data_IF_639975079610
#
_entry.id   IF_639975079610
#
_cell.length_a   1.000
_cell.length_b   1.000
_cell.length_c   1.000
_cell.angle_alpha   90.00
_cell.angle_beta   90.00
_cell.angle_gamma   90.00
#
_symmetry.space_group_name_H-M   'P 1'
#
loop_
_entity.id
_entity.type
_entity.pdbx_description
1 polymer ?
#
# COMPACT_ATOMS: atom_id res chain seq x y z
N UNK A 1 -1.50 -27.95 3.49
CA UNK A 1 -1.37 -26.21 3.99
C UNK A 1 -2.54 -26.38 3.08
N UNK A 2 -3.41 -25.65 3.14
CA UNK A 2 -5.07 -25.66 2.18
C UNK A 2 -4.62 -23.93 1.80
N UNK A 3 -4.68 -23.42 0.78
CA UNK A 3 -4.96 -22.24 0.12
C UNK A 3 -5.61 -21.60 0.40
N UNK A 4 -5.68 -20.18 1.15
CA UNK A 4 -7.14 -19.42 1.71
C UNK A 4 -6.23 -18.07 1.57
N UNK A 5 -7.40 -17.04 1.17
CA UNK A 5 -7.42 -15.73 0.92
C UNK A 5 -8.71 -15.59 1.25
N UNK A 6 -8.80 -13.95 1.58
CA UNK A 6 -9.94 -13.20 1.48
C UNK A 6 -9.48 -11.64 0.95
N UNK A 7 -10.38 -11.26 0.62
CA UNK A 7 -10.31 -9.53 -0.03
C UNK A 7 -11.41 -9.28 1.11
N UNK A 8 -11.23 -8.15 2.15
CA UNK A 8 -11.81 -7.26 2.35
C UNK A 8 -12.78 -5.86 2.08
N UNK A 9 -13.68 -6.11 2.45
CA UNK A 9 -14.52 -4.66 2.06
C UNK A 9 -13.62 -3.48 3.18
N UNK A 10 -13.49 -2.38 2.13
CA UNK A 10 -13.19 -1.15 2.92
C UNK A 10 -14.23 -0.48 3.15
N UNK A 11 -14.69 0.20 4.20
CA UNK A 11 -15.61 1.48 3.98
C UNK A 11 -15.03 2.62 4.75
N UNK A 12 -16.15 3.28 4.18
CA UNK A 12 -15.60 4.61 4.64
C UNK A 12 -15.59 4.89 6.18
N UNK A 13 -16.05 4.70 7.08
CA UNK A 13 -15.56 4.77 8.73
C UNK A 13 -13.84 3.82 8.83
N UNK A 14 -13.79 2.93 8.29
CA UNK A 14 -11.89 2.30 7.67
C UNK A 14 -11.33 3.43 7.04
N UNK A 15 -11.72 3.88 6.14
CA UNK A 15 -10.98 4.85 5.58
C UNK A 15 -10.75 6.31 6.35
N UNK A 16 -11.55 6.77 6.86
CA UNK A 16 -11.32 8.12 7.96
C UNK A 16 -10.57 7.44 9.14
N UNK A 17 -10.55 6.45 9.44
CA UNK A 17 -9.89 5.95 10.93
C UNK A 17 -7.92 6.23 10.45
N UNK A 18 -8.01 5.90 9.07
CA UNK A 18 -6.40 5.63 8.30
C UNK A 18 -6.00 4.90 8.40
N UNK A 19 -6.23 3.65 8.92
CA UNK A 19 -5.64 2.23 8.95
C UNK A 19 -6.55 1.33 8.47
N UNK A 20 -6.66 0.59 7.60
CA UNK A 20 -7.24 -0.77 7.18
C UNK A 20 -6.37 -1.81 6.42
N UNK A 21 -6.85 -2.66 6.39
CA UNK A 21 -6.77 -4.04 5.41
C UNK A 21 -7.37 -4.61 4.48
N UNK A 22 -6.72 -4.69 3.07
CA UNK A 22 -7.97 -4.85 1.79
C UNK A 22 -7.86 -6.40 1.64
N UNK A 23 -6.54 -7.16 1.98
CA UNK A 23 -6.84 -8.73 1.38
C UNK A 23 -6.02 -9.22 2.82
N UNK A 24 -5.86 -10.65 2.72
CA UNK A 24 -4.89 -11.24 3.54
C UNK A 24 -5.01 -12.61 2.56
N UNK A 25 -3.90 -13.41 3.40
CA UNK A 25 -4.23 -14.97 2.39
C UNK A 25 -3.22 -15.99 2.58
N UNK A 26 -2.98 -17.15 2.38
CA UNK A 26 -1.09 -17.96 2.54
C UNK A 26 -1.74 -18.99 1.35
N UNK A 27 -0.45 -19.16 0.81
CA UNK A 27 -0.45 -19.74 -0.35
C UNK A 27 0.79 -21.17 -0.28
N UNK A 28 0.65 -22.23 -0.88
CA UNK A 28 1.81 -22.75 -0.99
C UNK A 28 1.87 -23.07 -2.74
N UNK A 29 3.37 -23.00 -3.09
CA UNK A 29 3.44 -22.89 -4.81
C UNK A 29 4.52 -24.39 -4.70
N UNK A 30 3.95 -25.60 -5.33
CA UNK A 30 4.68 -26.29 -5.09
C UNK A 30 5.89 -26.15 -6.36
N UNK A 31 6.98 -27.32 -5.92
CA UNK A 31 8.12 -27.17 -7.19
C UNK A 31 7.52 -26.92 -8.47
N UNK A 32 8.21 -27.14 -9.95
CA UNK A 32 7.71 -26.88 -10.95
C UNK A 32 5.51 -25.84 -11.40
N UNK A 33 5.48 -26.02 -10.14
CA UNK A 33 3.80 -25.00 -10.89
C UNK A 33 3.87 -23.52 -11.10
N UNK A 34 3.20 -23.06 -11.79
CA UNK A 34 2.83 -21.67 -12.28
C UNK A 34 2.67 -20.87 -11.48
N UNK A 35 3.47 -19.91 -11.70
CA UNK A 35 3.73 -18.39 -10.81
C UNK A 35 3.30 -16.95 -12.03
N UNK A 36 2.46 -16.79 -11.08
CA UNK A 36 1.00 -16.44 -10.36
C UNK A 36 0.14 -18.00 -11.09
N UNK A 37 -0.75 -17.78 -9.91
CA UNK A 37 -1.69 -19.15 -10.49
C UNK A 37 -3.06 -18.15 -10.73
N UNK A 38 -3.79 -18.57 -11.63
CA UNK A 38 -4.71 -18.22 -12.37
C UNK A 38 -5.85 -17.72 -11.01
N UNK A 39 -6.93 -17.33 -10.87
CA UNK A 39 -7.95 -16.70 -10.41
C UNK A 39 -7.88 -15.71 -9.27
N UNK A 40 -7.08 -15.08 -9.24
CA UNK A 40 -6.83 -13.40 -8.82
C UNK A 40 -7.47 -12.95 -9.29
N UNK A 41 -8.04 -11.38 -9.01
CA UNK A 41 -8.33 -10.16 -9.54
C UNK A 41 -7.49 -9.73 -10.72
N UNK A 42 -7.91 -8.92 -11.23
CA UNK A 42 -6.84 -8.32 -12.46
C UNK A 42 -6.12 -7.56 -11.86
N UNK A 43 -6.03 -6.86 -10.53
CA UNK A 43 -4.50 -5.39 -10.12
C UNK A 43 -4.10 -7.04 -9.27
N UNK A 44 -4.10 -8.34 -8.76
CA UNK A 44 -3.34 -9.26 -8.55
C UNK A 44 -2.53 -9.70 -9.42
N UNK A 45 -3.20 -10.10 -10.68
CA UNK A 45 -2.51 -11.15 -11.77
C UNK A 45 -1.58 -9.94 -11.89
N UNK A 46 -0.64 -10.83 -12.88
CA UNK A 46 0.96 -10.33 -12.65
C UNK A 46 1.50 -11.54 -14.16
N UNK A 47 2.48 -10.89 -14.51
CA UNK A 47 3.46 -11.74 -15.61
C UNK A 47 4.91 -11.10 -15.09
N UNK A 48 5.85 -12.18 -14.78
CA UNK A 48 7.06 -12.56 -14.80
C UNK A 48 8.08 -11.01 -15.41
N UNK A 49 7.34 -11.04 -16.90
CA UNK A 49 8.02 -10.13 -17.68
C UNK A 49 7.48 -9.27 -18.01
N UNK A 50 6.45 -8.55 -17.53
CA UNK A 50 5.62 -6.95 -17.23
C UNK A 50 6.26 -6.87 -15.74
N UNK A 51 6.19 -7.46 -14.58
CA UNK A 51 5.82 -7.14 -13.35
C UNK A 51 4.35 -6.10 -13.23
N UNK A 52 4.18 -5.34 -11.95
CA UNK A 52 3.00 -4.95 -11.78
C UNK A 52 3.01 -3.19 -11.31
N UNK A 53 2.24 -2.74 -10.78
CA UNK A 53 1.89 -1.69 -9.79
C UNK A 53 1.28 -2.14 -9.27
N UNK A 54 0.89 -1.67 -7.99
CA UNK A 54 -0.52 -2.02 -7.01
C UNK A 54 -0.38 -0.88 -6.23
N UNK A 55 -2.09 -0.21 -6.04
CA UNK A 55 -2.45 0.85 -5.84
C UNK A 55 -1.91 0.97 -4.07
N UNK A 56 -1.65 -0.18 -2.93
CA UNK A 56 -1.54 -0.19 -2.08
C UNK A 56 -0.27 -0.83 -1.23
N UNK A 57 0.03 -0.81 -0.03
CA UNK A 57 0.58 -1.81 0.71
C UNK A 57 0.86 -3.22 0.55
N UNK A 58 1.60 -4.28 0.44
CA UNK A 58 1.24 -5.29 0.71
C UNK A 58 2.67 -5.76 1.21
N UNK A 59 2.48 -6.69 2.27
CA UNK A 59 3.56 -7.66 2.98
C UNK A 59 3.23 -9.03 2.83
N UNK A 60 4.60 -9.63 2.13
CA UNK A 60 4.35 -10.92 1.65
C UNK A 60 5.76 -11.67 2.26
N UNK A 61 5.05 -12.81 2.87
CA UNK A 61 6.07 -13.46 3.92
C UNK A 61 6.52 -14.97 2.72
N UNK A 62 7.29 -14.92 2.78
CA UNK A 62 7.77 -15.86 2.49
C UNK A 62 8.30 -17.23 3.29
N UNK A 63 7.55 -18.13 3.92
CA UNK A 63 8.31 -18.86 5.35
C UNK A 63 8.94 -19.88 4.89
N UNK A 64 8.60 -20.43 4.05
CA UNK A 64 9.63 -21.61 3.42
C UNK A 64 9.96 -21.97 1.49
N UNK A 65 11.08 -22.09 1.42
CA UNK A 65 10.90 -22.19 -0.45
C UNK A 65 12.15 -21.01 -0.84
N UNK A 66 12.03 -20.78 -1.91
CA UNK A 66 13.29 -19.81 -2.60
C UNK A 66 12.53 -19.37 -3.48
N UNK A 67 12.82 -17.60 -3.45
CA UNK A 67 12.54 -17.24 -5.11
C UNK A 67 13.31 -15.76 -5.81
N UNK A 68 12.60 -14.94 -6.05
CA UNK A 68 13.46 -13.51 -6.53
C UNK A 68 12.55 -12.55 -6.61
N UNK A 69 12.61 -11.72 -6.21
CA UNK A 69 12.09 -10.34 -6.42
C UNK A 69 12.81 -9.31 -7.19
N UNK A 70 11.90 -8.29 -7.54
CA UNK A 70 12.87 -7.41 -8.82
C UNK A 70 12.04 -5.87 -8.28
N UNK A 71 12.46 -4.98 -7.63
CA UNK A 71 11.84 -3.15 -8.27
C UNK A 71 12.53 -2.64 -8.84
N UNK A 72 12.31 -1.21 -8.65
CA UNK A 72 12.61 -0.24 -9.54
C UNK A 72 13.87 0.25 -8.59
N UNK A 73 13.66 -0.04 -7.27
CA UNK A 73 14.45 0.74 -5.81
C UNK A 73 15.60 -0.31 -5.80
N UNK A 74 15.19 -1.85 -5.32
CA UNK A 74 16.05 -3.05 -4.95
C UNK A 74 16.59 -3.70 -5.98
N UNK A 75 16.32 -2.86 -7.71
CA UNK A 75 17.06 -4.34 -8.46
C UNK A 75 16.25 -5.48 -8.12
N UNK A 76 17.00 -6.78 -8.79
CA UNK A 76 16.53 -8.11 -8.39
C UNK A 76 17.61 -8.52 -7.55
N UNK A 77 16.60 -9.53 -6.72
CA UNK A 77 17.18 -10.02 -5.36
C UNK A 77 17.02 -11.19 -5.54
N UNK A 78 17.96 -12.34 -5.32
CA UNK A 78 17.24 -13.41 -5.01
C UNK A 78 17.52 -14.16 -3.55
N UNK A 79 16.61 -14.55 -3.20
CA UNK A 79 16.44 -15.56 -1.42
C UNK A 79 16.26 -17.20 -1.41
N UNK A 80 16.45 -17.49 -0.94
CA UNK A 80 16.95 -19.05 -0.05
C UNK A 80 15.96 -19.33 1.58
N UNK A 81 16.11 -18.42 1.69
CA UNK A 81 15.76 -18.22 3.20
C UNK A 81 14.06 -17.56 4.02
N UNK A 82 13.55 -17.87 4.68
CA UNK A 82 12.74 -17.09 5.25
C UNK A 82 13.08 -15.54 5.11
N UNK A 83 11.35 -14.88 4.55
CA UNK A 83 11.98 -13.71 3.99
C UNK A 83 10.64 -12.82 3.76
N UNK A 84 10.98 -11.51 3.86
CA UNK A 84 9.66 -10.67 4.10
C UNK A 84 10.17 -9.71 2.62
N UNK A 85 8.69 -9.43 1.90
CA UNK A 85 9.09 -8.85 0.45
C UNK A 85 7.99 -7.36 1.16
N UNK A 86 8.14 -6.27 1.22
CA UNK A 86 7.54 -5.18 1.12
C UNK A 86 7.12 -4.80 -0.44
N UNK A 87 5.74 -4.18 -0.72
CA UNK A 87 5.50 -3.88 -1.74
C UNK A 87 4.90 -2.59 -1.64
N UNK A 88 5.62 -1.41 -2.46
CA UNK A 88 5.31 -0.22 -2.10
C UNK A 88 3.69 0.70 -3.09
N UNK A 89 2.75 1.45 -2.84
CA UNK A 89 1.83 1.89 -3.70
C UNK A 89 2.48 2.79 -4.76
N UNK A 90 2.40 2.49 -6.30
CA UNK A 90 2.91 3.27 -7.08
C UNK A 90 4.52 2.67 -7.74
N UNK A 91 4.96 1.86 -7.00
CA UNK A 91 6.01 1.11 -7.20
C UNK A 91 6.10 0.09 -8.40
N UNK A 92 6.45 0.02 -9.04
CA UNK A 92 6.85 -1.04 -9.82
C UNK A 92 7.48 -2.19 -9.30
N UNK A 93 7.26 -3.72 -9.09
CA UNK A 93 7.54 -5.02 -8.33
C UNK A 93 7.54 -5.97 -9.58
N UNK A 94 8.34 -7.48 -9.59
CA UNK A 94 7.87 -8.60 -9.45
C UNK A 94 8.57 -9.20 -8.67
N UNK A 95 7.80 -10.30 -8.49
CA UNK A 95 8.49 -11.39 -7.73
C UNK A 95 7.53 -13.20 -8.10
N UNK A 96 8.64 -13.76 -7.83
CA UNK A 96 8.27 -15.58 -8.63
C UNK A 96 9.26 -16.62 -7.13
N UNK A 97 8.78 -17.69 -6.89
CA UNK A 97 9.49 -18.94 -6.39
C UNK A 97 10.55 -19.37 -7.56
N UNK A 98 11.60 -19.67 -7.19
CA UNK A 98 12.66 -20.74 -8.00
C UNK A 98 11.59 -21.67 -8.17
N UNK A 99 11.83 -22.46 -9.73
CA UNK A 99 10.70 -23.39 -10.28
C UNK A 99 10.92 -24.76 -9.65
N UNK A 100 12.46 -24.59 -8.96
CA UNK A 100 12.70 -26.40 -8.90
C UNK A 100 12.41 -26.46 -7.33
N UNK A 101 12.22 -24.99 -6.55
CA UNK A 101 11.42 -25.28 -5.47
C UNK A 101 10.55 -24.81 -4.93
N UNK A 102 10.03 -24.13 -5.32
CA UNK A 102 8.77 -23.46 -5.36
C UNK A 102 9.00 -22.76 -3.66
N UNK A 103 7.72 -22.21 -2.68
CA UNK A 103 7.46 -21.28 -1.49
C UNK A 103 6.28 -21.80 -0.96
N UNK A 104 5.87 -21.04 0.06
CA UNK A 104 5.35 -21.03 0.96
C UNK A 104 5.09 -19.69 1.31
N UNK A 105 3.89 -18.89 0.62
CA UNK A 105 3.72 -17.66 1.19
C UNK A 105 2.57 -17.05 2.22
N UNK A 106 2.91 -16.45 2.81
CA UNK A 106 1.34 -15.22 3.76
C UNK A 106 1.85 -13.75 2.93
N UNK A 107 0.64 -13.29 2.93
CA UNK A 107 0.38 -12.11 2.84
C UNK A 107 -0.47 -11.27 3.57
N UNK A 108 -0.80 -9.74 3.16
CA UNK A 108 -1.19 -8.89 4.25
C UNK A 108 -1.24 -7.36 3.33
N UNK A 109 -1.92 -7.08 2.55
CA UNK A 109 -2.14 -5.87 1.89
C UNK A 109 -3.49 -5.09 2.86
N UNK A 110 -2.61 -3.75 3.00
CA UNK A 110 -2.82 -2.71 3.75
C UNK A 110 -2.67 -1.54 3.33
N UNK A 111 -3.56 -0.40 4.00
CA UNK A 111 -3.57 1.02 3.13
C UNK A 111 -3.90 2.10 4.48
N UNK A 112 -3.91 3.11 3.90
CA UNK A 112 -4.13 4.79 4.75
C UNK A 112 -2.93 5.30 5.50
N UNK A 113 -3.25 6.33 5.71
CA UNK A 113 -2.46 7.31 6.55
C UNK A 113 -0.95 7.13 7.46
N UNK A 114 -1.65 5.74 8.38
CA UNK A 114 -0.73 5.32 9.31
C UNK A 114 0.55 4.46 8.01
N UNK A 115 -0.25 3.81 7.01
CA UNK A 115 0.77 3.25 6.67
C UNK A 115 1.53 3.88 5.47
N UNK A 116 1.09 5.35 4.73
CA UNK A 116 1.93 6.15 4.57
C UNK A 116 2.70 7.26 5.66
N UNK A 117 2.58 6.72 6.74
CA UNK A 117 3.50 7.06 7.72
C UNK A 117 4.36 6.67 8.15
N UNK A 118 4.36 5.29 8.12
CA UNK A 118 5.42 4.41 8.31
C UNK A 118 6.49 4.65 7.38
N UNK A 119 5.96 4.53 6.17
CA UNK A 119 7.16 4.99 4.93
C UNK A 119 7.39 5.98 4.67
N UNK A 120 7.17 6.89 5.25
CA UNK A 120 7.21 8.13 5.30
C UNK A 120 8.91 8.88 6.55
N UNK A 121 8.35 7.70 7.25
CA UNK A 121 9.35 7.69 8.43
C UNK A 121 10.60 6.81 8.70
N UNK A 122 10.57 6.39 7.37
CA UNK A 122 11.84 5.30 6.94
C UNK A 122 11.57 3.85 7.49
N UNK A 123 10.45 3.68 8.02
CA UNK A 123 10.00 2.50 8.97
C UNK A 123 10.28 1.09 8.04
N UNK A 124 9.60 1.79 6.81
CA UNK A 124 9.77 0.60 5.82
C UNK A 124 10.11 1.68 4.52
N UNK A 125 10.63 1.17 3.69
CA UNK A 125 11.40 1.79 2.10
C UNK A 125 11.33 1.14 0.78
N UNK A 126 10.89 1.16 0.31
CA UNK A 126 11.62 0.60 -1.19
C UNK A 126 13.17 -0.04 -1.87
N UNK A 127 13.94 0.59 -1.23
CA UNK A 127 15.22 0.64 -0.94
C UNK A 127 15.21 -1.18 -0.07
N UNK A 128 15.00 -1.35 1.00
CA UNK A 128 14.87 -1.82 1.68
C UNK A 128 13.52 -2.59 1.79
N UNK A 129 12.82 -2.97 0.51
CA UNK A 129 11.97 -4.45 0.36
C UNK A 129 11.99 -5.62 0.48
N UNK A 130 13.06 -5.85 1.16
CA UNK A 130 13.64 -7.64 1.23
C UNK A 130 14.11 -7.56 2.29
N UNK A 131 13.43 -8.30 3.13
CA UNK A 131 14.43 -8.59 4.42
C UNK A 131 14.35 -9.97 4.85
N UNK A 132 15.66 -10.39 5.72
CA UNK A 132 15.36 -12.31 6.03
C UNK A 132 15.15 -11.51 7.24
N UNK A 133 13.76 -12.50 7.41
CA UNK A 133 13.47 -13.23 8.95
C UNK A 133 14.13 -13.68 9.73
N UNK A 134 14.37 -13.45 11.39
CA UNK A 134 15.05 -14.33 12.30
C UNK A 134 14.08 -15.31 12.86
N UNK A 135 12.91 -14.87 13.23
CA UNK A 135 11.87 -15.73 13.79
C UNK A 135 10.83 -16.46 12.78
N UNK A 136 11.45 -16.85 11.72
CA UNK A 136 9.86 -17.22 11.01
C UNK A 136 8.45 -18.09 11.35
N UNK A 137 8.94 -18.63 12.53
CA UNK A 137 8.01 -19.71 13.07
C UNK A 137 7.00 -19.04 13.66
N UNK A 138 7.67 -17.64 14.78
CA UNK A 138 6.60 -16.60 15.53
C UNK A 138 5.85 -15.63 14.46
N UNK A 139 6.40 -15.46 13.25
CA UNK A 139 5.70 -14.75 12.14
C UNK A 139 4.44 -15.63 11.79
N UNK A 140 5.16 -16.62 11.33
CA UNK A 140 3.55 -17.59 10.84
C UNK A 140 2.97 -17.64 12.09
N UNK A 141 2.93 -17.76 13.17
CA UNK A 141 1.55 -18.20 14.12
C UNK A 141 0.64 -16.80 14.23
N UNK A 142 1.69 -15.84 14.00
CA UNK A 142 1.23 -14.45 14.17
C UNK A 142 -0.08 -14.17 13.09
N UNK A 143 0.47 -14.78 11.85
CA UNK A 143 0.06 -14.17 10.39
C UNK A 143 -1.48 -15.60 9.96
N UNK A 144 -1.56 -16.91 10.59
CA UNK A 144 -2.12 -17.45 10.93
C UNK A 144 -3.27 -17.52 11.60
N UNK A 145 -3.32 -17.07 12.63
CA UNK A 145 -3.43 -16.63 13.94
C UNK A 145 -4.93 -14.91 13.18
N UNK A 146 -4.33 -14.35 12.91
CA UNK A 146 -5.05 -13.19 11.91
C UNK A 146 -5.74 -13.84 11.11
N UNK A 147 -4.97 -14.63 10.23
CA UNK A 147 -5.77 -15.19 8.99
C UNK A 147 -7.01 -15.92 8.95
N UNK A 148 -7.08 -17.05 10.62
CA UNK A 148 -8.40 -17.44 11.19
C UNK A 148 -9.05 -16.77 11.74
N UNK A 149 -9.03 -15.98 12.40
CA UNK A 149 -10.00 -14.51 12.52
C UNK A 149 -11.13 -13.68 11.55
N UNK A 150 -10.28 -13.59 10.48
CA UNK A 150 -11.11 -13.56 9.04
C UNK A 150 -11.63 -14.21 8.33
N UNK A 151 -11.24 -15.60 8.44
CA UNK A 151 -12.09 -16.94 8.13
C UNK A 151 -13.19 -16.86 8.79
N UNK A 152 -13.40 -16.69 10.40
CA UNK A 152 -14.53 -16.65 11.74
C UNK A 152 -15.68 -15.65 10.88
N UNK A 153 -15.23 -14.57 10.37
CA UNK A 153 -15.91 -13.30 9.74
C UNK A 153 -15.50 -12.50 8.63
N UNK A 154 -15.34 -13.15 7.29
CA UNK A 154 -14.92 -12.21 5.79
C UNK A 154 -15.62 -11.83 5.80
N UNK A 155 -16.65 -11.07 6.44
CA UNK A 155 -17.28 -9.87 5.97
C UNK A 155 -17.28 -9.04 7.01
N UNK A 156 -16.68 -8.92 7.80
CA UNK A 156 -16.51 -7.95 8.99
C UNK A 156 -14.87 -7.18 8.25
N UNK A 157 -14.68 -6.25 8.57
CA UNK A 157 -13.21 -5.48 8.18
C UNK A 157 -13.51 -4.13 9.62
N UNK A 158 -13.21 -4.81 10.36
CA UNK A 158 -13.66 -3.44 11.96
C UNK A 158 -11.72 -3.00 11.94
N UNK A 159 -12.38 -1.84 12.41
CA UNK A 159 -10.96 -1.23 13.38
C UNK A 159 -9.72 -1.88 14.05
N UNK A 160 -10.31 -3.27 14.80
CA UNK A 160 -9.81 -3.66 15.69
C UNK A 160 -8.85 -4.64 14.46
N UNK A 161 -9.45 -4.88 13.43
CA UNK A 161 -8.97 -6.17 12.34
C UNK A 161 -7.99 -5.28 11.77
N UNK A 162 -7.82 -4.01 12.03
CA UNK A 162 -6.75 -3.46 11.19
C UNK A 162 -5.58 -2.81 12.07
N UNK A 163 -6.25 -2.96 13.09
CA UNK A 163 -5.36 -2.71 14.55
C UNK A 163 -4.27 -3.72 14.81
N UNK A 164 -5.31 -5.18 14.35
CA UNK A 164 -4.38 -6.21 14.71
C UNK A 164 -3.04 -6.29 13.21
N UNK A 165 -3.89 -6.55 11.92
CA UNK A 165 -3.05 -6.46 11.03
C UNK A 165 -1.51 -5.39 11.56
N UNK A 166 -1.97 -4.46 11.51
CA UNK A 166 -0.77 -3.12 11.46
C UNK A 166 0.09 -4.00 13.13
N UNK A 167 -0.54 -4.47 14.26
CA UNK A 167 0.35 -5.20 14.83
C UNK A 167 1.01 -6.25 14.28
N UNK A 168 0.83 -7.17 13.50
CA UNK A 168 1.24 -7.86 12.66
C UNK A 168 2.48 -7.36 11.72
N UNK A 169 2.49 -6.43 11.25
CA UNK A 169 3.54 -5.61 10.80
C UNK A 169 4.39 -5.10 11.49
N UNK A 170 3.96 -4.79 12.64
CA UNK A 170 5.40 -4.37 13.52
C UNK A 170 6.12 -5.79 13.92
N UNK A 171 5.55 -6.78 14.39
CA UNK A 171 6.21 -8.17 14.50
C UNK A 171 7.17 -8.63 13.16
N UNK A 172 6.38 -8.31 12.31
CA UNK A 172 7.51 -8.51 11.18
C UNK A 172 8.55 -7.81 10.97
N UNK A 173 8.71 -6.47 11.33
CA UNK A 173 9.66 -5.72 11.26
C UNK A 173 10.64 -5.69 12.08
N UNK A 174 9.97 -6.30 13.50
CA UNK A 174 10.95 -6.49 14.90
C UNK A 174 11.29 -8.13 14.56
N UNK A 175 10.59 -8.64 13.70
CA UNK A 175 11.43 -10.05 13.42
C UNK A 175 12.94 -9.83 12.41
N UNK A 176 13.06 -9.30 11.81
CA UNK A 176 14.27 -8.81 10.95
C UNK A 176 15.07 -8.88 11.44
N UNK A 177 16.58 -9.36 11.22
CA UNK A 177 17.76 -9.57 11.51
C UNK A 177 18.35 -7.93 11.81
N UNK A 178 17.73 -6.99 10.95
CA UNK A 178 18.25 -5.51 11.27
C UNK A 178 17.50 -4.75 12.08
N UNK A 179 15.88 -4.54 12.49
CA UNK A 179 15.24 -4.21 12.62
C UNK A 179 15.41 -3.90 14.31
N UNK A 180 15.83 -3.67 15.56
CA UNK A 180 15.91 -3.35 16.62
C UNK A 180 16.60 -1.69 16.24
N UNK A 181 17.88 -2.01 15.73
CA UNK A 181 18.91 -0.95 15.88
C UNK A 181 18.48 -0.04 14.60
N UNK A 182 18.29 -0.34 13.19
CA UNK A 182 17.64 0.20 12.15
C UNK A 182 16.33 0.91 12.49
N UNK A 183 14.92 0.58 12.95
CA UNK A 183 14.07 1.18 13.13
C UNK A 183 13.91 1.75 14.41
N UNK A 184 14.74 1.71 15.30
CA UNK A 184 15.32 3.16 16.73
C UNK A 184 15.89 3.72 15.99
N UNK A 185 16.84 3.33 15.11
CA UNK A 185 17.36 4.31 14.60
C UNK A 185 17.09 5.35 13.89
N UNK A 186 16.37 4.88 12.87
CA UNK A 186 15.45 5.61 11.87
C UNK A 186 14.26 6.37 12.50
N UNK A 187 13.59 6.04 13.75
CA UNK A 187 12.92 6.82 14.74
C UNK A 187 13.76 7.83 15.08
N UNK A 188 14.86 7.80 15.52
CA UNK A 188 15.79 8.99 16.04
C UNK A 188 16.24 9.61 14.66
N UNK A 189 16.59 9.20 13.43
CA UNK A 189 17.55 9.83 12.34
C UNK A 189 15.65 10.62 11.82
N UNK A 190 14.96 9.93 11.98
CA UNK A 190 13.40 10.83 11.54
C UNK A 190 13.50 11.99 11.84
N UNK A 191 13.74 11.64 13.52
CA UNK A 191 13.79 12.84 14.04
C UNK A 191 14.78 14.06 14.14
N UNK A 192 16.18 13.29 13.02
CA UNK A 192 17.05 14.66 13.11
C UNK A 192 17.13 14.56 11.18
N UNK A 193 16.35 13.65 10.71
CA UNK A 193 16.25 13.87 8.92
C UNK A 193 15.35 15.28 8.60
N UNK A 194 14.28 14.67 9.66
CA UNK A 194 13.39 15.68 9.54
C UNK A 194 13.07 16.99 10.88
N UNK A 195 14.39 17.30 10.10
CA UNK A 195 14.71 18.74 11.41
C UNK A 195 13.63 19.98 11.26
N UNK A 196 13.04 19.90 10.46
CA UNK A 196 11.77 20.72 10.53
C UNK A 196 10.22 20.04 10.94
N UNK A 197 10.12 20.66 12.11
CA UNK A 197 8.59 20.12 12.54
C UNK A 197 8.03 20.78 12.15
N UNK A 198 7.65 21.81 10.83
CA UNK A 198 6.97 22.99 10.26
C UNK A 198 6.45 21.74 9.00
N UNK A 199 7.22 21.12 8.42
CA UNK A 199 7.68 20.32 7.12
C UNK A 199 6.67 19.04 7.95
N UNK A 200 6.83 18.18 8.91
CA UNK A 200 6.34 17.11 9.32
C UNK A 200 4.81 17.32 9.72
N UNK A 201 4.62 18.94 10.76
CA UNK A 201 3.32 19.30 10.65
C UNK A 201 2.70 19.33 9.29
N UNK A 202 2.76 19.32 8.48
CA UNK A 202 2.32 20.20 6.95
C UNK A 202 1.76 18.78 6.37
N UNK A 203 3.11 17.73 6.68
CA UNK A 203 2.78 16.72 6.03
C UNK A 203 1.62 15.90 6.79
N UNK A 204 1.46 16.09 7.96
CA UNK A 204 0.32 15.39 8.48
C UNK A 204 -0.73 16.10 8.43
N UNK A 205 -1.16 17.03 8.71
CA UNK A 205 -2.26 18.29 7.65
C UNK A 205 -2.46 17.74 6.16
N UNK A 206 -1.55 17.64 5.27
CA UNK A 206 -2.19 16.84 3.90
C UNK A 206 -2.44 15.67 4.10
N UNK A 207 -2.01 14.67 4.86
CA UNK A 207 -1.96 13.01 5.07
C UNK A 207 -3.25 13.18 4.88
N UNK A 208 -3.80 13.84 6.35
CA UNK A 208 -4.94 14.01 6.96
C UNK A 208 -6.30 14.39 6.57
N UNK A 209 -5.88 15.40 5.95
CA UNK A 209 -7.23 16.43 5.22
C UNK A 209 -6.91 16.79 3.84
N UNK A 210 -6.08 15.89 2.86
CA UNK A 210 -6.15 16.20 1.35
C UNK A 210 -7.33 15.94 0.53
N UNK A 211 -8.49 14.97 1.06
CA UNK A 211 -9.85 14.71 0.85
C UNK A 211 -10.68 15.73 0.84
N UNK A 212 -10.21 16.70 1.80
CA UNK A 212 -11.42 18.09 2.78
C UNK A 212 -10.54 18.94 0.98
N UNK A 213 -11.56 20.16 1.07
CA UNK A 213 -11.14 21.08 0.50
C UNK A 213 -10.47 22.12 0.85
N UNK A 214 -8.93 21.29 1.29
CA UNK A 214 -7.59 22.49 1.98
C UNK A 214 -7.22 22.94 0.78
N UNK A 215 -6.28 24.04 1.19
CA UNK A 215 -5.27 25.09 -0.08
C UNK A 215 -4.19 25.12 0.97
N UNK A 216 -2.90 25.14 -0.05
CA UNK A 216 -1.87 25.79 0.63
C UNK A 216 -1.94 26.67 1.88
N UNK A 217 -3.10 27.77 1.40
CA UNK A 217 -2.59 28.68 2.46
C UNK A 217 -3.52 28.28 4.05
N UNK A 218 -4.49 27.41 3.70
CA UNK A 218 -4.90 26.95 4.59
C UNK A 218 -3.92 25.97 5.35
N UNK A 219 -2.85 25.59 5.28
CA UNK A 219 -2.35 24.71 5.58
C UNK A 219 -1.26 25.55 6.43
N UNK A 220 -0.76 26.76 5.67
CA UNK A 220 0.10 27.47 6.38
C UNK A 220 -0.30 28.54 7.59
N UNK A 221 -1.59 28.54 7.40
CA UNK A 221 -2.33 29.24 8.74
C UNK A 221 -2.80 28.11 9.84
N UNK A 222 -2.40 26.94 10.07
CA UNK A 222 -2.26 26.41 10.97
C UNK A 222 -0.35 26.21 11.42
N UNK A 223 0.50 26.58 10.93
CA UNK A 223 1.55 26.59 10.79
C UNK A 223 2.08 27.59 11.54
N UNK A 224 3.46 28.11 12.38
CA UNK A 224 4.01 29.12 12.43
C UNK A 224 4.85 30.12 11.56
N UNK A 225 4.33 29.70 9.92
CA UNK A 225 4.99 30.38 9.23
C UNK A 225 4.55 31.17 8.06
N UNK A 226 4.55 32.23 7.03
CA UNK A 226 4.04 32.26 6.10
C UNK A 226 4.35 31.05 5.04
N UNK A 227 3.18 31.34 3.42
CA UNK A 227 3.23 30.58 2.79
C UNK A 227 4.45 30.19 1.68
N UNK A 228 4.55 31.08 1.67
CA UNK A 228 6.17 31.31 0.51
C UNK A 228 6.99 30.33 1.47
N UNK A 229 7.47 30.90 2.81
CA UNK A 229 8.05 30.10 4.07
C UNK A 229 8.15 28.49 3.70
N UNK A 230 6.56 28.00 4.04
CA UNK A 230 6.09 26.62 3.65
C UNK A 230 6.67 25.86 2.17
N UNK A 231 5.81 26.27 1.31
CA UNK A 231 5.88 26.40 -0.14
C UNK A 231 8.21 26.06 -0.13
N UNK A 232 8.73 27.37 0.16
CA UNK A 232 10.35 27.14 0.01
C UNK A 232 10.54 25.81 0.74
N UNK A 233 10.11 25.82 2.16
CA UNK A 233 10.81 25.10 3.07
C UNK A 233 10.96 23.56 2.85
N UNK A 234 9.44 23.03 2.03
CA UNK A 234 8.21 22.11 1.88
C UNK A 234 9.51 21.31 0.83
N UNK A 235 9.82 22.29 -0.75
CA UNK A 235 10.18 21.76 -1.48
C UNK A 235 11.97 21.24 -1.18
N UNK A 236 12.33 22.25 -0.33
CA UNK A 236 13.55 21.37 -0.02
C UNK A 236 13.70 20.43 0.54
N UNK A 237 13.18 20.57 1.18
CA UNK A 237 12.96 18.90 1.66
C UNK A 237 12.81 17.95 1.76
N UNK A 238 11.38 18.04 0.71
CA UNK A 238 10.77 16.72 -0.32
C UNK A 238 10.82 16.42 -1.67
N UNK A 239 11.60 17.58 -1.90
CA UNK A 239 11.83 17.60 -3.48
C UNK A 239 10.63 17.94 -4.13
N UNK A 240 9.59 18.41 -3.43
CA UNK A 240 8.33 18.54 -4.25
C UNK A 240 7.22 19.92 -3.85
N UNK A 241 6.45 20.28 -4.22
CA UNK A 241 5.82 21.76 -3.67
C UNK A 241 4.49 21.12 -2.90
N UNK A 242 3.73 21.67 -2.17
CA UNK A 242 3.02 21.97 -1.04
C UNK A 242 1.73 21.42 -1.85
N UNK A 243 1.18 21.46 -2.82
CA UNK A 243 0.65 21.43 -3.80
C UNK A 243 0.43 20.58 -4.50
N UNK A 244 1.49 19.70 -4.88
CA UNK A 244 2.18 18.41 -5.92
C UNK A 244 1.43 17.43 -4.68
N UNK A 245 1.86 17.84 -3.68
CA UNK A 245 1.87 16.39 -2.62
C UNK A 245 0.36 16.25 -2.15
N UNK A 246 -0.44 17.05 -2.04
CA UNK A 246 -1.58 17.49 -1.96
C UNK A 246 -2.46 16.71 -3.04
N UNK A 247 -1.90 16.85 -4.51
CA UNK A 247 -2.41 16.29 -5.26
C UNK A 247 -2.31 15.11 -5.42
N UNK A 248 -0.95 14.48 -5.14
CA UNK A 248 -0.66 13.04 -4.92
C UNK A 248 -1.18 12.34 -4.49
N UNK A 249 -1.49 12.88 -2.95
CA UNK A 249 -2.50 12.21 -1.70
C UNK A 249 -4.06 11.54 -2.66
N UNK A 250 -4.17 13.08 -3.16
CA UNK A 250 -5.93 12.64 -3.82
C UNK A 250 -5.84 11.83 -4.90
N UNK A 251 -5.04 11.77 -6.14
CA UNK A 251 -4.32 10.79 -7.05
C UNK A 251 -4.91 8.87 -6.41
N UNK A 252 -3.94 9.13 -5.78
CA UNK A 252 -3.59 7.60 -4.52
C UNK A 252 -4.90 7.53 -3.92
N UNK A 253 -5.35 8.41 -3.78
CA UNK A 253 -7.44 7.85 -3.32
C UNK A 253 -8.36 7.69 -3.94
N UNK A 254 -8.16 8.85 -5.58
CA UNK A 254 -9.21 8.07 -6.15
C UNK A 254 -8.38 7.27 -7.00
N UNK A 255 -7.56 6.58 -7.35
CA UNK A 255 -6.62 5.19 -7.45
C UNK A 255 -7.71 3.87 -6.93
N UNK A 256 -7.57 3.79 -5.58
CA UNK A 256 -8.02 3.34 -4.45
C UNK A 256 -9.78 2.84 -4.60
N UNK A 257 -10.33 4.33 -4.62
CA UNK A 257 -11.68 4.06 -4.80
C UNK A 257 -12.03 3.82 -6.37
N UNK A 258 -11.61 4.14 -7.26
CA UNK A 258 -11.55 3.37 -8.65
C UNK A 258 -11.71 1.69 -8.64
N UNK A 259 -10.75 1.44 -7.92
CA UNK A 259 -10.42 -0.06 -8.00
C UNK A 259 -11.66 -1.01 -6.92
N UNK A 260 -11.79 -0.57 -5.86
CA UNK A 260 -12.81 -0.51 -4.70
C UNK A 260 -14.30 -0.30 -5.16
N UNK A 261 -14.08 0.41 -5.60
CA UNK A 261 -15.80 1.05 -5.21
C UNK A 261 -16.85 0.85 -7.31
N UNK A 262 -17.55 0.63 -6.66
CA UNK A 262 -18.48 1.06 -8.35
C UNK A 262 -19.05 2.65 -8.84
N UNK A 263 -18.73 3.44 -7.58
CA UNK A 263 -18.83 4.63 -7.42
C UNK A 263 -19.03 5.51 -9.12
N UNK A 264 -19.85 6.43 -9.27
CA UNK A 264 -19.45 7.41 -10.23
C UNK A 264 -17.76 8.05 -10.37
N UNK A 265 -18.26 9.05 -11.61
CA UNK A 265 -16.57 9.38 -11.84
C UNK A 265 -16.62 10.60 -10.79
N UNK A 266 -17.29 11.13 -11.22
CA UNK A 266 -17.96 12.25 -10.37
C UNK A 266 -17.91 12.45 -8.65
N UNK A 267 -18.37 11.40 -8.48
CA UNK A 267 -18.50 10.74 -6.69
C UNK A 267 -16.75 10.58 -6.98
N UNK A 268 -15.70 9.76 -7.47
CA UNK A 268 -14.68 9.47 -7.05
C UNK A 268 -14.27 10.98 -6.64
N UNK A 269 -14.23 11.86 -7.79
CA UNK A 269 -13.31 13.31 -7.55
C UNK A 269 -13.53 13.29 -6.51
N UNK A 270 -14.97 13.68 -6.09
CA UNK A 270 -15.35 14.42 -4.87
C UNK A 270 -14.73 13.59 -3.74
N UNK A 271 -15.10 12.90 -3.23
CA UNK A 271 -15.04 11.75 -2.51
C UNK A 271 -13.11 12.19 -2.20
N UNK A 272 -12.43 12.28 -3.25
CA UNK A 272 -11.20 12.30 -3.69
C UNK A 272 -10.32 13.25 -3.03
N UNK A 273 -10.98 14.52 -2.63
CA UNK A 273 -10.81 15.82 -2.33
C UNK A 273 -11.01 16.63 -3.71
N UNK A 274 -11.28 16.18 -5.31
CA UNK A 274 -10.71 17.17 -6.29
C UNK A 274 -12.28 17.88 -6.59
N UNK A 275 -11.68 19.68 -6.93
CA UNK A 275 -12.55 20.49 -6.66
C UNK A 275 -13.75 20.10 -8.13
N UNK A 276 -12.88 19.10 -8.73
CA UNK A 276 -13.86 18.22 -10.04
C UNK A 276 -13.59 17.47 -10.02
N UNK A 277 -14.55 16.53 -11.09
CA UNK A 277 -14.06 15.11 -12.19
C UNK A 277 -12.82 15.74 -13.28
N UNK A 278 -13.45 16.74 -14.20
CA UNK A 278 -12.46 17.17 -14.84
C UNK A 278 -10.66 17.59 -14.33
N UNK A 279 -10.87 18.41 -13.08
CA UNK A 279 -9.15 18.80 -12.68
C UNK A 279 -8.69 17.51 -11.92
N UNK A 280 -9.65 16.15 -11.87
CA UNK A 280 -9.31 15.07 -11.14
C UNK A 280 -8.79 14.17 -12.45
N UNK A 281 -9.66 14.32 -13.60
CA UNK A 281 -9.34 13.73 -14.80
C UNK A 281 -7.98 14.02 -15.53
N UNK A 282 -7.18 15.08 -15.08
CA UNK A 282 -6.34 16.00 -15.88
C UNK A 282 -5.11 15.69 -14.87
N UNK A 283 -5.52 15.64 -13.60
CA UNK A 283 -3.33 15.34 -12.89
C UNK A 283 -3.89 13.57 -12.64
N UNK A 284 -4.91 12.81 -13.02
CA UNK A 284 -5.09 11.63 -12.80
C UNK A 284 -4.05 10.97 -14.10
N UNK A 285 -4.40 12.05 -15.17
CA UNK A 285 -3.65 11.47 -16.67
C UNK A 285 -2.00 11.37 -16.66
N UNK A 286 -2.28 12.73 -16.20
CA UNK A 286 -0.68 12.85 -15.91
C UNK A 286 0.62 12.43 -15.02
N UNK A 287 -0.04 11.71 -14.13
CA UNK A 287 0.29 10.84 -13.13
C UNK A 287 0.28 9.28 -14.00
N UNK A 288 -0.97 8.90 -14.25
CA UNK A 288 -1.08 7.77 -14.30
C UNK A 288 -1.11 6.90 -16.18
N UNK A 289 -1.09 7.87 -16.77
CA UNK A 289 -1.11 7.68 -18.80
C UNK A 289 -2.16 7.15 -19.10
N UNK A 290 -3.44 7.21 -17.79
CA UNK A 290 -4.55 6.83 -18.61
C UNK A 290 -5.71 7.66 -17.94
N UNK A 291 -7.16 7.59 -18.54
CA UNK A 291 -8.09 8.64 -17.73
C UNK A 291 -8.35 7.37 -16.41
N UNK A 292 -9.14 8.21 -15.46
CA UNK A 292 -9.85 7.38 -14.56
C UNK A 292 -10.79 6.35 -15.08
N UNK A 293 -11.89 6.29 -15.90
CA UNK A 293 -12.24 5.48 -16.28
C UNK A 293 -12.11 3.88 -16.61
N UNK A 294 -10.63 4.31 -17.89
CA UNK A 294 -9.72 3.30 -18.66
C UNK A 294 -8.72 2.49 -17.35
N UNK A 295 -8.70 3.59 -16.12
CA UNK A 295 -7.55 2.75 -15.21
C UNK A 295 -8.71 1.86 -14.19
N UNK A 296 -10.02 2.34 -14.02
CA UNK A 296 -11.40 1.59 -13.77
C UNK A 296 -11.34 0.02 -14.61
N UNK A 297 -11.17 0.35 -15.68
CA UNK A 297 -11.54 -0.96 -16.12
C UNK A 297 -10.65 -1.97 -16.28
N UNK A 298 -9.51 -1.32 -16.40
CA UNK A 298 -8.48 -2.19 -16.27
C UNK A 298 -7.94 -2.69 -15.11
N UNK A 299 -8.70 -2.67 -14.20
CA UNK A 299 -8.03 -2.80 -12.47
C UNK A 299 -9.04 -3.02 -11.54
N UNK A 300 -10.17 -2.91 -12.39
CA UNK A 300 -11.48 -3.04 -11.31
C UNK A 300 -11.59 -4.65 -10.96
N UNK A 301 -12.16 -5.40 -9.66
CA UNK A 301 -11.97 -6.46 -8.98
C UNK A 301 -13.16 -7.17 -9.48
N UNK A 302 -14.31 -6.17 -9.70
CA UNK A 302 -15.64 -6.76 -9.90
C UNK A 302 -15.07 -7.03 -11.53
N UNK A 303 -16.64 -8.63 -11.72
CA UNK A 303 -16.79 -8.89 -12.77
C UNK A 303 -17.98 -8.36 -13.38
N UNK A 304 -17.82 -7.59 -15.06
CA UNK A 304 -19.14 -7.18 -15.36
C UNK A 304 -20.39 -8.01 -15.18
N UNK A 305 -21.40 -7.47 -13.90
CA UNK A 305 -22.61 -7.84 -13.77
C UNK A 305 -22.85 -7.92 -15.18
N UNK A 306 -23.34 -9.10 -15.64
CA UNK A 306 -24.43 -9.01 -17.47
C UNK A 306 -25.79 -8.06 -17.30
N UNK A 307 -25.00 -7.24 -18.12
CA UNK A 307 -26.68 -6.19 -18.49
C UNK A 307 -27.02 -6.91 -19.52
N UNK A 308 -28.30 -8.00 -18.45
CA UNK A 308 -29.47 -8.60 -18.95
C UNK A 308 -30.09 -7.26 -19.96
N UNK A 309 -30.41 -8.01 -21.17
CA UNK A 309 -31.13 -7.31 -22.12
C UNK A 309 -32.54 -7.03 -21.60
N UNK A 310 -33.26 -5.89 -21.50
CA UNK A 310 -34.55 -6.47 -21.64
C UNK A 310 -35.35 -6.68 -23.05
N UNK A 311 -36.06 -7.87 -22.81
CA UNK A 311 -36.89 -8.37 -23.72
C UNK A 311 -38.07 -7.07 -24.18
#
# INVERSE_FOLDING_TARGET
MQDTYHYLPVSNESMDWGAYLTSIGRKSVAAGQTYPPQGHPGVYQFDWRRGRVLPEFALVFVSAGAGAFESEETGLREFDEPTLLFLFPGVWHRYRPQRERGWTERWLCFNGEIAHRLASLGLIMPSDAVLRVSDPDSLTRHFDALLDKVCENPIQNSILLSLQGFGLIADALLSTAAAPTAAVAALTKSAAGLDDAIIRQAMEIIWTRSHLPISVSDIAKQLPVTRRTLDRRFAAVTGRSVLDEINACRVSRAKRLLVETTLPIKTVAYLAGFSSAERMRVLFVEEEGASPSIYRAERSTRPAEEQGDPE
#
